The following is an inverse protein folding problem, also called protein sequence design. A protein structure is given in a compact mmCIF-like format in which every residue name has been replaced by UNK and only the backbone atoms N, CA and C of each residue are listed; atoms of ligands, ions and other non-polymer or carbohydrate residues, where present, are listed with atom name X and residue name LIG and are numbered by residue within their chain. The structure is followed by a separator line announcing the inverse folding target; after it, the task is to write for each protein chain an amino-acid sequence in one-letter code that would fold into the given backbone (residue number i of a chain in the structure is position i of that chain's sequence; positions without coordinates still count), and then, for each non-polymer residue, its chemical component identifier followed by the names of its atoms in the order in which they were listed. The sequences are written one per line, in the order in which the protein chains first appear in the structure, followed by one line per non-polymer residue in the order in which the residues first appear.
data_IF_304221046173
#
_entry.id   IF_304221046173
#
_cell.length_a   1.000
_cell.length_b   1.000
_cell.length_c   1.000
_cell.angle_alpha   90.00
_cell.angle_beta   90.00
_cell.angle_gamma   90.00
#
_symmetry.space_group_name_H-M   'P 1'
#
loop_
_entity.id
_entity.type
_entity.pdbx_description
1 polymer ?
#
# COMPACT_ATOMS: atom_id res chain seq x y z
N UNK A 1 -12.62 1.90 -0.34
CA UNK A 1 -11.34 1.44 -0.37
C UNK A 1 -11.24 0.05 -0.29
N UNK A 2 -10.87 -0.72 -0.91
CA UNK A 2 -11.12 -2.25 -1.61
C UNK A 2 -10.14 -3.00 -0.33
N UNK A 3 -10.71 -4.25 -0.77
CA UNK A 3 -10.07 -5.58 0.52
C UNK A 3 -9.51 -6.59 -0.47
N UNK A 4 -8.09 -7.06 -0.52
CA UNK A 4 -8.04 -7.76 -1.08
C UNK A 4 -7.85 -9.58 -0.36
N UNK A 5 -8.08 -9.53 -1.14
CA UNK A 5 -8.38 -11.65 -0.62
C UNK A 5 -7.63 -12.11 -2.41
N UNK A 6 -6.41 -12.85 -1.36
CA UNK A 6 -6.10 -13.37 -2.29
C UNK A 6 -5.55 -15.13 -2.26
N UNK A 7 -5.73 -15.97 -3.47
CA UNK A 7 -5.93 -17.50 -3.34
C UNK A 7 -4.24 -17.95 -4.36
N UNK A 8 -3.19 -17.64 -3.55
CA UNK A 8 -1.87 -17.72 -4.04
C UNK A 8 -1.69 -19.42 -4.84
N UNK A 9 -2.76 -20.45 -4.01
CA UNK A 9 -2.56 -21.91 -4.43
C UNK A 9 -3.49 -22.10 -5.51
N UNK A 10 -2.82 -22.78 -6.47
CA UNK A 10 -4.03 -23.07 -7.58
C UNK A 10 -4.20 -24.99 -7.64
N UNK A 11 -5.03 -24.91 -7.26
CA UNK A 11 -6.02 -26.26 -6.91
C UNK A 11 -5.35 -27.54 -8.74
N UNK A 12 -4.79 -28.34 -7.91
CA UNK A 12 -4.52 -29.37 -8.79
C UNK A 12 -5.37 -29.81 -9.71
N UNK A 13 -5.30 -30.16 -11.23
CA UNK A 13 -6.81 -30.83 -11.65
C UNK A 13 -7.22 -32.09 -11.30
N UNK A 14 -6.96 -32.97 -10.84
CA UNK A 14 -7.16 -34.24 -9.97
C UNK A 14 -7.46 -33.79 -8.61
N UNK A 15 -7.72 -32.35 -8.35
CA UNK A 15 -8.09 -32.59 -6.59
C UNK A 15 -9.50 -31.31 -7.06
N UNK A 16 -9.67 -30.66 -7.72
CA UNK A 16 -11.12 -30.16 -8.32
C UNK A 16 -12.04 -31.01 -8.25
N UNK A 17 -12.94 -30.53 -7.49
CA UNK A 17 -14.51 -31.18 -7.15
C UNK A 17 -15.33 -30.37 -8.72
N UNK A 18 -15.50 -31.84 -9.85
CA UNK A 18 -16.38 -31.46 -10.61
C UNK A 18 -17.53 -30.69 -10.27
N UNK A 19 -18.51 -30.99 -9.29
CA UNK A 19 -19.89 -30.95 -8.43
C UNK A 19 -20.04 -29.75 -7.74
N UNK A 20 -18.58 -29.18 -7.82
CA UNK A 20 -18.06 -27.97 -6.43
C UNK A 20 -19.48 -26.79 -6.57
N UNK A 21 -19.88 -26.71 -7.70
CA UNK A 21 -20.87 -25.92 -7.71
C UNK A 21 -22.56 -26.56 -7.38
N UNK A 22 -22.58 -27.46 -7.48
CA UNK A 22 -24.07 -28.10 -7.02
C UNK A 22 -23.99 -28.10 -5.78
N UNK A 23 -22.86 -28.56 -5.06
CA UNK A 23 -22.69 -28.63 -3.63
C UNK A 23 -22.85 -27.25 -2.89
N UNK A 24 -22.26 -26.42 -3.59
CA UNK A 24 -21.90 -24.98 -2.90
C UNK A 24 -24.18 -24.99 -3.07
N UNK A 25 -24.38 -24.88 -4.16
CA UNK A 25 -25.90 -24.65 -4.51
C UNK A 25 -26.54 -25.62 -3.28
N UNK A 26 -27.02 -26.47 -2.80
CA UNK A 26 -27.55 -27.17 -1.95
C UNK A 26 -27.09 -26.69 -0.57
N UNK A 27 -26.17 -26.16 -0.52
CA UNK A 27 -25.80 -25.22 0.79
C UNK A 27 -26.01 -24.47 1.15
N UNK A 28 -26.67 -23.61 0.03
CA UNK A 28 -26.18 -21.79 0.12
C UNK A 28 -27.63 -21.24 1.22
N UNK A 29 -28.06 -22.07 1.60
CA UNK A 29 -29.32 -21.32 2.61
C UNK A 29 -28.63 -21.64 4.37
N UNK A 30 -27.95 -22.91 3.97
CA UNK A 30 -27.36 -23.03 5.46
C UNK A 30 -25.60 -22.11 5.89
N UNK A 31 -24.83 -21.36 4.30
CA UNK A 31 -23.97 -20.93 4.58
C UNK A 31 -24.44 -19.64 5.07
N UNK A 32 -25.47 -19.24 3.88
CA UNK A 32 -26.14 -17.67 4.44
C UNK A 32 -26.22 -17.60 6.04
N UNK A 33 -27.37 -18.56 6.63
CA UNK A 33 -27.23 -18.81 7.77
C UNK A 33 -26.49 -18.41 8.81
N UNK A 34 -25.31 -19.47 8.37
CA UNK A 34 -23.98 -19.38 9.54
C UNK A 34 -23.14 -18.55 9.58
N UNK A 35 -23.38 -17.63 8.45
CA UNK A 35 -22.69 -16.16 8.22
C UNK A 35 -23.13 -15.11 9.26
N UNK A 36 -24.44 -15.15 8.59
CA UNK A 36 -25.80 -14.36 9.91
C UNK A 36 -25.40 -14.74 11.12
N UNK A 37 -25.36 -15.82 11.62
CA UNK A 37 -24.91 -15.89 13.04
C UNK A 37 -24.04 -15.77 13.69
N UNK A 38 -22.56 -15.99 12.63
CA UNK A 38 -21.21 -15.22 13.02
C UNK A 38 -21.00 -14.23 13.06
N UNK A 39 -21.81 -13.52 12.02
CA UNK A 39 -21.08 -12.23 11.69
C UNK A 39 -22.83 -11.71 12.40
N UNK A 40 -23.19 -11.43 13.21
CA UNK A 40 -24.53 -11.05 14.04
C UNK A 40 -24.85 -9.67 14.59
N UNK A 41 -23.74 -9.34 14.89
CA UNK A 41 -22.99 -7.60 15.28
C UNK A 41 -21.84 -7.00 13.71
N UNK A 42 -22.94 -6.23 12.97
CA UNK A 42 -22.40 -5.70 11.65
C UNK A 42 -20.70 -5.33 11.76
N UNK A 43 -20.43 -4.66 13.41
CA UNK A 43 -19.18 -3.72 13.22
C UNK A 43 -17.97 -5.32 13.47
N UNK A 44 -18.37 -6.46 14.04
CA UNK A 44 -17.44 -7.48 14.05
C UNK A 44 -16.96 -7.75 12.72
N UNK A 45 -17.80 -7.99 11.70
CA UNK A 45 -17.85 -8.51 9.70
C UNK A 45 -16.70 -6.80 9.87
N UNK A 46 -17.16 -5.80 10.29
CA UNK A 46 -16.36 -4.52 9.33
C UNK A 46 -14.86 -4.04 9.89
N UNK A 47 -14.94 -4.27 11.32
CA UNK A 47 -13.18 -5.12 11.88
C UNK A 47 -12.25 -5.56 11.11
N UNK A 48 -12.63 -6.42 10.83
CA UNK A 48 -11.92 -8.17 10.20
C UNK A 48 -11.57 -7.53 8.84
N UNK A 49 -12.62 -6.42 8.07
CA UNK A 49 -12.05 -6.55 6.51
C UNK A 49 -11.07 -5.63 6.67
N UNK A 50 -11.23 -3.84 7.67
CA UNK A 50 -10.51 -3.56 8.04
C UNK A 50 -9.11 -3.59 8.50
N UNK A 51 -9.02 -5.31 9.38
CA UNK A 51 -8.01 -5.42 9.62
C UNK A 51 -7.25 -6.32 8.29
N UNK A 52 -7.71 -7.02 7.58
CA UNK A 52 -7.71 -7.55 6.32
C UNK A 52 -7.25 -6.28 4.91
N UNK A 53 -7.18 -5.35 5.44
CA UNK A 53 -7.35 -4.34 4.29
C UNK A 53 -5.94 -3.89 4.22
N UNK A 54 -5.48 -4.04 5.95
CA UNK A 54 -4.43 -3.22 6.46
C UNK A 54 -2.97 -4.64 6.37
N UNK A 55 -3.43 -5.60 6.54
CA UNK A 55 -2.98 -7.04 6.24
C UNK A 55 -1.19 -6.95 6.09
N UNK A 56 -0.44 -7.95 6.46
CA UNK A 56 1.37 -8.33 5.72
C UNK A 56 0.47 -8.38 4.21
N UNK A 57 -0.01 -9.48 4.21
CA UNK A 57 -0.55 -9.73 3.01
C UNK A 57 -0.69 -8.77 1.99
N UNK A 58 -1.76 -8.10 1.85
CA UNK A 58 -2.61 -7.03 1.51
C UNK A 58 -1.91 -6.05 1.06
N UNK A 59 -0.56 -5.81 2.02
CA UNK A 59 0.46 -4.87 1.69
C UNK A 59 1.45 -5.84 0.67
N UNK A 60 1.69 -6.52 0.76
CA UNK A 60 2.33 -7.30 0.15
C UNK A 60 2.41 -7.40 -1.73
N UNK A 61 1.00 -7.67 -1.68
CA UNK A 61 0.76 -7.79 -2.88
C UNK A 61 0.47 -6.35 -3.70
N UNK A 62 0.19 -4.60 -2.73
CA UNK A 62 0.04 -3.56 -3.22
C UNK A 62 1.79 -3.38 -3.47
N UNK A 63 2.72 -3.92 -3.01
CA UNK A 63 3.88 -3.82 -3.40
C UNK A 63 4.38 -4.45 -4.38
N UNK A 64 3.95 -5.33 -4.62
CA UNK A 64 4.56 -6.15 -6.18
C UNK A 64 3.35 -5.17 -6.96
N UNK A 65 2.18 -5.00 -7.17
CA UNK A 65 1.44 -3.76 -7.61
C UNK A 65 2.02 -2.67 -8.75
N UNK A 66 3.14 -1.69 -7.74
CA UNK A 66 2.76 -0.74 -7.70
C UNK A 66 4.17 0.00 -6.59
N UNK A 67 5.14 0.37 -7.59
CA UNK A 67 7.01 0.43 -7.12
C UNK A 67 6.87 1.38 -6.28
N UNK A 68 5.89 2.52 -6.87
CA UNK A 68 5.86 3.78 -6.19
C UNK A 68 5.72 3.50 -4.49
N UNK A 69 4.23 2.89 -4.84
CA UNK A 69 4.12 2.09 -3.32
C UNK A 69 5.15 1.70 -2.67
N UNK A 70 5.58 0.74 -3.53
CA UNK A 70 7.06 -0.17 -3.20
C UNK A 70 7.91 0.58 -2.51
N UNK A 71 8.40 1.69 -3.00
CA UNK A 71 8.98 2.80 -2.53
C UNK A 71 8.99 3.23 -1.06
N UNK A 72 7.15 3.54 -0.75
CA UNK A 72 7.00 4.29 0.03
C UNK A 72 7.39 3.37 1.69
N UNK A 73 7.58 1.66 1.47
CA UNK A 73 8.33 0.93 2.51
C UNK A 73 9.86 0.74 3.12
N UNK A 74 10.27 2.01 2.42
CA UNK A 74 11.71 2.00 2.80
C UNK A 74 11.65 3.19 3.37
N UNK A 75 10.45 4.20 3.49
CA UNK A 75 10.31 5.57 4.26
C UNK A 75 9.97 5.68 5.56
N UNK A 76 11.00 5.90 6.91
CA UNK A 76 10.67 5.93 8.05
C UNK A 76 9.91 7.35 8.39
N UNK A 77 9.30 7.34 9.45
CA UNK A 77 8.05 8.37 9.92
C UNK A 77 9.24 9.32 11.13
N UNK A 78 9.61 10.06 11.36
CA UNK A 78 10.32 11.32 12.03
C UNK A 78 9.18 12.21 13.02
N UNK A 79 9.75 12.33 14.07
CA UNK A 79 8.79 12.49 15.20
C UNK A 79 8.50 14.63 14.66
N UNK A 80 9.35 14.65 14.23
CA UNK A 80 9.17 16.29 13.39
C UNK A 80 9.36 16.09 12.02
N UNK A 81 8.50 17.64 11.44
CA UNK A 81 8.67 17.44 9.95
C UNK A 81 10.65 18.16 9.97
N UNK A 82 11.55 17.58 10.36
CA UNK A 82 13.26 18.10 10.09
C UNK A 82 13.93 16.64 9.17
N UNK A 83 12.90 16.40 8.82
CA UNK A 83 13.18 14.95 7.43
C UNK A 83 13.79 15.75 6.14
N UNK A 84 13.57 14.40 4.91
CA UNK A 84 13.96 15.16 4.24
C UNK A 84 13.23 16.27 3.21
N UNK A 85 14.08 16.80 2.46
CA UNK A 85 12.98 17.79 1.43
C UNK A 85 12.50 17.44 0.44
N UNK A 86 11.37 17.48 0.04
CA UNK A 86 10.57 17.27 -1.07
C UNK A 86 11.36 17.34 -2.52
N UNK A 87 12.35 18.63 -2.29
CA UNK A 87 12.52 18.17 -3.85
C UNK A 87 12.12 18.53 -5.37
N UNK A 88 12.66 18.50 -6.17
CA UNK A 88 12.38 18.56 -7.63
C UNK A 88 13.25 18.05 -8.18
N UNK A 89 13.13 17.32 -9.62
CA UNK A 89 14.34 17.13 -10.52
C UNK A 89 15.05 18.09 -11.25
N UNK A 90 14.85 19.65 -11.44
CA UNK A 90 16.12 20.25 -11.77
C UNK A 90 17.12 20.39 -10.54
N UNK A 91 17.10 20.36 -9.48
CA UNK A 91 18.27 20.56 -8.55
C UNK A 91 19.15 19.26 -8.57
N UNK A 92 20.62 20.15 -9.05
CA UNK A 92 21.60 19.31 -9.55
C UNK A 92 22.59 20.32 -8.47
N UNK A 93 23.68 19.27 -7.65
CA UNK A 93 23.69 17.80 -8.26
C UNK A 93 22.89 16.78 -7.43
N UNK A 94 22.52 15.57 -7.47
CA UNK A 94 21.52 14.91 -7.26
C UNK A 94 22.09 14.49 -6.05
N UNK A 95 20.90 14.63 -4.48
CA UNK A 95 21.16 14.13 -3.54
C UNK A 95 19.71 13.59 -2.51
N UNK A 96 20.17 12.22 -2.89
CA UNK A 96 19.46 11.23 -2.68
C UNK A 96 18.48 11.06 -0.92
N UNK A 97 20.11 11.58 -0.36
CA UNK A 97 19.34 11.30 1.12
C UNK A 97 19.19 12.86 1.58
N UNK A 98 18.78 14.20 1.01
CA UNK A 98 18.59 15.21 1.08
C UNK A 98 17.39 15.53 0.42
N UNK A 99 16.48 14.76 -0.36
CA UNK A 99 15.55 15.09 -1.12
C UNK A 99 14.85 13.90 -1.52
N UNK A 100 13.55 13.36 -1.11
CA UNK A 100 13.14 12.48 -1.31
C UNK A 100 12.55 12.50 -2.53
N UNK A 101 11.83 13.10 -3.63
CA UNK A 101 11.99 13.10 -4.96
C UNK A 101 12.75 12.90 -5.41
N UNK A 102 14.05 12.92 -5.21
CA UNK A 102 15.41 12.27 -5.71
C UNK A 102 15.89 11.03 -5.19
N UNK A 103 15.31 10.72 -4.48
CA UNK A 103 15.72 8.83 -3.84
C UNK A 103 14.30 8.13 -4.46
N UNK A 104 13.02 8.64 -4.26
CA UNK A 104 12.36 8.31 -5.48
C UNK A 104 12.91 8.36 -7.12
N UNK A 105 13.26 8.67 -7.70
CA UNK A 105 13.67 8.67 -9.31
C UNK A 105 15.14 7.72 -9.21
N UNK A 106 16.12 7.47 -8.35
CA UNK A 106 16.93 6.81 -8.11
C UNK A 106 16.32 5.44 -7.64
N UNK A 107 15.24 5.39 -6.98
CA UNK A 107 14.65 3.67 -6.92
C UNK A 107 13.96 3.71 -7.97
N UNK A 108 13.55 3.88 -8.65
CA UNK A 108 12.71 3.56 -9.78
C UNK A 108 13.41 3.65 -10.70
N UNK A 109 14.70 4.20 -11.49
CA UNK A 109 15.89 4.01 -11.63
C UNK A 109 16.69 2.71 -11.42
N UNK A 110 17.25 2.01 -10.53
CA UNK A 110 17.78 1.44 -10.01
C UNK A 110 17.12 -0.16 -10.76
N UNK A 111 15.30 -0.02 -10.08
CA UNK A 111 14.67 -1.30 -10.38
C UNK A 111 13.82 -1.70 -12.21
N UNK A 112 14.72 -0.25 -12.88
CA UNK A 112 14.50 -0.50 -14.50
C UNK A 112 13.06 0.53 -15.17
N UNK A 113 12.60 0.72 -13.91
CA UNK A 113 10.95 1.31 -14.29
C UNK A 113 11.42 3.04 -14.80
N UNK A 114 10.92 3.13 -16.10
CA UNK A 114 11.01 4.40 -17.21
C UNK A 114 10.02 4.95 -17.23
N UNK A 115 8.60 4.77 -16.14
CA UNK A 115 7.79 5.70 -16.04
C UNK A 115 7.38 6.63 -14.44
N UNK A 116 8.17 7.03 -14.63
CA UNK A 116 7.58 7.85 -13.30
C UNK A 116 6.69 8.76 -12.83
N UNK A 117 6.19 8.82 -11.52
CA UNK A 117 5.44 9.89 -11.50
C UNK A 117 5.71 11.18 -11.36
N UNK A 118 5.29 12.46 -11.85
CA UNK A 118 5.95 13.74 -11.58
C UNK A 118 6.02 13.78 -10.12
N UNK A 119 6.74 14.94 -10.06
CA UNK A 119 6.75 15.70 -8.53
C UNK A 119 5.16 15.85 -8.17
N UNK A 120 4.40 16.43 -9.10
CA UNK A 120 2.75 16.85 -8.51
C UNK A 120 2.09 15.25 -8.05
N UNK A 121 2.58 14.85 -9.39
CA UNK A 121 1.44 12.87 -8.64
C UNK A 121 2.01 12.52 -7.80
N UNK A 122 3.39 12.70 -7.61
CA UNK A 122 4.00 12.02 -6.26
C UNK A 122 3.61 12.79 -4.98
N UNK A 123 3.83 14.00 -5.20
CA UNK A 123 3.00 14.71 -3.90
C UNK A 123 1.51 14.43 -3.61
N UNK A 124 1.01 14.51 -4.48
CA UNK A 124 -0.64 14.00 -4.28
C UNK A 124 -0.13 12.71 -3.73
N UNK A 125 0.10 11.35 -4.50
CA UNK A 125 -0.06 10.33 -4.13
C UNK A 125 0.61 9.48 -2.39
N UNK A 126 1.58 10.38 -2.15
CA UNK A 126 2.99 9.73 -1.07
C UNK A 126 1.71 9.85 -0.04
N UNK A 127 0.80 10.78 0.79
CA UNK A 127 -0.09 10.61 1.92
C UNK A 127 -0.83 9.90 1.70
N UNK A 128 -1.78 9.14 1.37
CA UNK A 128 -2.34 8.18 0.56
C UNK A 128 -1.80 7.32 0.90
N UNK A 129 -0.24 6.62 0.23
CA UNK A 129 0.30 5.32 0.41
C UNK A 129 0.90 5.25 1.76
N UNK A 130 1.38 6.05 2.14
CA UNK A 130 2.44 6.65 3.57
C UNK A 130 1.15 6.37 4.82
N UNK A 131 -0.21 6.14 4.17
CA UNK A 131 -1.05 6.02 5.21
C UNK A 131 -1.67 4.81 5.47
N UNK A 132 -1.35 3.88 3.96
CA UNK A 132 -1.63 2.45 4.25
C UNK A 132 -0.22 1.28 5.18
N UNK A 133 1.23 2.29 5.31
CA UNK A 133 2.28 1.99 5.96
C UNK A 133 1.53 1.81 7.42
N UNK A 134 0.26 3.27 7.77
CA UNK A 134 0.38 3.50 9.50
C UNK A 134 0.98 5.10 9.67
N UNK A 135 2.10 5.37 8.71
CA UNK A 135 2.45 6.53 8.78
C UNK A 135 1.86 7.77 8.52
N UNK A 136 2.11 8.63 9.59
CA UNK A 136 1.61 10.36 9.33
C UNK A 136 2.91 11.00 8.73
N UNK A 137 2.05 11.01 7.53
CA UNK A 137 2.75 12.40 6.49
C UNK A 137 2.16 13.74 7.42
N UNK A 138 3.30 14.33 7.33
CA UNK A 138 3.36 15.95 7.69
C UNK A 138 4.67 16.77 7.33
N UNK A 139 4.03 17.88 6.39
CA UNK A 139 5.57 18.64 5.70
C UNK A 139 5.04 19.96 6.47
N UNK A 140 6.26 20.91 6.28
CA UNK A 140 6.60 22.50 6.79
C UNK A 140 7.02 23.30 5.44
N UNK A 141 6.93 24.43 5.45
CA UNK A 141 7.58 25.33 4.23
C UNK A 141 8.48 26.01 5.19
N UNK A 142 9.52 25.92 4.51
CA UNK A 142 10.96 26.69 5.14
C UNK A 142 11.34 27.40 3.65
N UNK A 143 12.57 28.13 4.06
CA UNK A 143 13.50 28.89 3.22
C UNK A 143 13.75 28.01 2.28
N UNK A 144 14.39 26.90 2.15
CA UNK A 144 14.89 25.80 1.50
C UNK A 144 13.58 25.22 0.49
N UNK A 145 12.56 25.38 0.81
CA UNK A 145 11.29 24.98 0.42
C UNK A 145 10.73 23.72 1.66
N UNK A 146 9.88 22.88 0.87
CA UNK A 146 8.87 21.90 1.46
C UNK A 146 9.80 20.32 2.36
N UNK A 147 9.76 20.76 3.61
CA UNK A 147 10.21 19.65 4.16
C UNK A 147 9.22 18.93 5.12
N UNK A 148 9.69 17.58 5.05
CA UNK A 148 8.63 16.71 5.47
C UNK A 148 9.25 16.07 6.73
N UNK A 149 8.35 14.87 7.37
CA UNK A 149 8.53 14.39 8.51
C UNK A 149 9.25 13.01 8.17
N UNK A 150 9.77 12.68 7.26
CA UNK A 150 10.15 11.70 6.02
C UNK A 150 11.69 11.21 6.47
N UNK A 151 12.49 10.25 6.70
CA UNK A 151 13.59 9.58 6.33
C UNK A 151 13.60 8.51 5.33
N UNK A 152 14.71 7.69 4.42
CA UNK A 152 15.00 6.82 3.89
C UNK A 152 15.58 5.85 5.57
N UNK A 153 15.18 4.71 5.73
CA UNK A 153 15.79 3.89 6.27
C UNK A 153 17.03 3.05 6.03
#
# INVERSE_FOLDING_TARGET
RRVIIHFPEQIAPEERDPQLRDKIARELAVIVRQLMQKFSDPMAARALLQSQQNSDEALSIKRDADPTFDFCGYLEMLPQTNGMFMGNASIVPRNYRKYLYHAYLAYMEANGYRNVLSLKMFGLGLPMMLKEYGLNYEKRHTKQGMQTNLSLE
#
